data_IF_038811203397
#
_entry.id   IF_038811203397
#
_cell.length_a   1.000
_cell.length_b   1.000
_cell.length_c   1.000
_cell.angle_alpha   90.00
_cell.angle_beta   90.00
_cell.angle_gamma   90.00
#
_symmetry.space_group_name_H-M   'P 1'
#
loop_
_entity.id
_entity.type
_entity.pdbx_description
1 polymer ?
#
# COMPACT_ATOMS: atom_id res chain seq x y z
N UNK A 1 7.25 12.04 -9.89
CA UNK A 1 7.45 12.43 -8.86
C UNK A 1 6.44 11.56 -7.87
N UNK A 2 5.39 11.29 -8.30
CA UNK A 2 4.26 10.43 -7.42
C UNK A 2 4.62 9.20 -7.64
N UNK A 3 5.07 8.28 -8.27
CA UNK A 3 6.29 6.87 -8.03
C UNK A 3 6.77 7.05 -7.10
N UNK A 4 7.72 8.01 -7.21
CA UNK A 4 9.25 7.50 -6.23
C UNK A 4 8.19 8.54 -4.65
N UNK A 5 7.61 9.18 -4.31
CA UNK A 5 6.76 9.52 -3.27
C UNK A 5 5.84 8.45 -3.03
N UNK A 6 4.91 7.29 -3.88
CA UNK A 6 4.55 6.30 -3.11
C UNK A 6 5.47 5.20 -2.77
N UNK A 7 6.79 5.47 -3.29
CA UNK A 7 7.67 4.07 -2.61
C UNK A 7 8.16 4.60 -1.45
N UNK A 8 8.33 5.72 -1.22
CA UNK A 8 9.06 5.81 -0.18
C UNK A 8 8.02 5.79 1.07
N UNK A 9 6.57 6.17 0.67
CA UNK A 9 5.52 5.68 1.82
C UNK A 9 5.58 4.18 2.15
N UNK A 10 5.89 3.83 1.25
CA UNK A 10 5.81 2.26 1.63
C UNK A 10 6.84 1.18 1.85
N UNK A 11 8.06 2.12 1.74
CA UNK A 11 9.44 1.60 2.11
C UNK A 11 9.39 1.82 4.08
N UNK A 12 8.43 2.20 4.59
CA UNK A 12 8.50 2.62 5.94
C UNK A 12 8.54 1.16 6.73
N UNK A 13 9.69 1.03 7.65
CA UNK A 13 9.84 -0.33 8.37
C UNK A 13 10.41 -1.26 7.63
N UNK A 14 10.90 -0.56 6.39
CA UNK A 14 12.20 -1.39 6.10
C UNK A 14 13.75 -1.88 6.40
N UNK A 15 14.04 -3.03 6.86
CA UNK A 15 14.69 -3.51 7.82
C UNK A 15 14.70 -3.76 8.90
N UNK A 16 13.32 -3.43 9.85
CA UNK A 16 12.65 -4.01 10.97
C UNK A 16 12.40 -5.47 10.87
N UNK A 17 12.01 -5.89 12.51
CA UNK A 17 11.52 -7.39 11.87
C UNK A 17 10.29 -7.16 11.85
N UNK A 18 9.96 -8.13 10.72
CA UNK A 18 8.51 -8.51 10.53
C UNK A 18 7.95 -9.56 11.25
N UNK A 19 6.37 -9.16 11.53
CA UNK A 19 5.96 -10.19 13.07
C UNK A 19 4.84 -11.24 11.79
N UNK A 20 4.55 -10.04 10.93
CA UNK A 20 3.20 -10.69 9.89
C UNK A 20 3.31 -10.46 8.64
N UNK A 21 3.07 -11.17 7.68
CA UNK A 21 2.72 -10.60 6.30
C UNK A 21 1.71 -11.53 5.96
N UNK A 22 0.12 -10.97 5.47
CA UNK A 22 -0.68 -11.57 4.86
C UNK A 22 -1.52 -10.39 4.34
N UNK A 23 -1.78 -11.87 2.90
CA UNK A 23 -2.36 -11.38 1.96
C UNK A 23 -4.40 -11.52 2.46
N UNK A 24 -4.80 -10.17 2.37
CA UNK A 24 -6.38 -10.29 2.92
C UNK A 24 -7.18 -9.80 1.48
N UNK A 25 -8.42 -9.78 1.24
CA UNK A 25 -9.24 -9.77 0.75
C UNK A 25 -10.17 -8.77 1.00
N UNK A 26 -9.92 -7.79 0.06
CA UNK A 26 -10.14 -6.07 0.08
C UNK A 26 -11.97 -5.98 0.40
N UNK A 27 -12.14 -5.21 1.54
CA UNK A 27 -13.59 -4.49 2.11
C UNK A 27 -14.01 -4.17 0.91
N UNK A 28 -15.14 -4.11 1.18
CA UNK A 28 -16.20 -3.12 0.55
C UNK A 28 -15.65 -1.61 0.68
N UNK A 29 -15.36 -1.29 1.62
CA UNK A 29 -14.32 1.02 1.98
C UNK A 29 -12.99 0.56 1.19
N UNK A 30 -12.45 -0.87 1.24
CA UNK A 30 -11.31 -0.90 1.22
C UNK A 30 -11.30 -1.16 -1.37
N UNK A 31 -12.17 -1.10 -1.36
CA UNK A 31 -12.18 -1.33 -3.04
C UNK A 31 -13.18 0.17 -3.21
N UNK A 32 -13.95 0.35 -2.19
CA UNK A 32 -14.21 2.43 -2.65
C UNK A 32 -13.09 3.20 -2.68
N UNK A 33 -12.04 3.11 -1.46
CA UNK A 33 -11.16 3.72 -1.74
C UNK A 33 -10.23 3.52 -2.61
N UNK A 34 -10.40 2.70 -3.24
CA UNK A 34 -8.92 2.16 -4.28
C UNK A 34 -9.18 2.47 -5.90
N UNK A 35 -10.87 3.11 -5.67
CA UNK A 35 -11.46 3.24 -7.08
C UNK A 35 -11.51 4.90 -7.23
N UNK A 36 -11.52 5.19 -5.90
CA UNK A 36 -11.77 6.86 -6.52
C UNK A 36 -10.58 7.64 -6.64
N UNK A 37 -10.40 8.53 -7.39
CA UNK A 37 -9.54 9.52 -7.82
C UNK A 37 -8.99 10.45 -6.25
N UNK A 38 -7.53 9.99 -6.26
CA UNK A 38 -7.03 10.91 -5.47
C UNK A 38 -5.95 11.96 -5.83
N UNK A 39 -6.53 13.11 -4.84
CA UNK A 39 -5.73 13.95 -5.22
C UNK A 39 -3.72 14.11 -5.10
N UNK A 40 -3.23 14.68 -6.40
CA UNK A 40 -1.95 14.64 -6.45
C UNK A 40 -1.17 15.66 -5.82
N UNK A 41 -0.10 15.68 -5.22
CA UNK A 41 1.25 16.89 -4.64
C UNK A 41 0.92 17.99 -5.84
N UNK A 42 0.80 17.03 -7.18
CA UNK A 42 1.56 18.12 -7.93
C UNK A 42 0.08 18.36 -8.55
N UNK A 43 -0.77 18.57 -8.54
CA UNK A 43 -2.43 19.12 -8.75
C UNK A 43 -2.51 17.80 -9.49
N UNK A 44 -4.18 17.82 -9.44
CA UNK A 44 -4.88 17.15 -10.60
C UNK A 44 -5.19 15.81 -9.52
N UNK A 45 -5.82 15.15 -10.20
CA UNK A 45 -6.41 14.01 -9.68
C UNK A 45 -5.97 12.41 -10.53
N UNK A 46 -5.57 11.71 -9.37
CA UNK A 46 -4.81 10.32 -9.92
C UNK A 46 -5.07 9.40 -9.69
N UNK A 47 -5.52 8.51 -9.97
CA UNK A 47 -6.22 7.10 -10.53
C UNK A 47 -5.05 5.87 -10.15
N UNK A 48 -5.18 4.65 -9.01
CA UNK A 48 -4.40 3.40 -9.46
C UNK A 48 -4.50 2.71 -10.73
N UNK A 49 -3.38 2.80 -11.23
CA UNK A 49 -3.52 2.21 -12.68
C UNK A 49 -3.67 0.40 -13.06
N UNK A 50 -3.94 -0.12 -12.11
CA UNK A 50 -4.56 -1.56 -12.04
C UNK A 50 -5.73 -1.18 -10.59
N UNK A 51 -7.04 -2.32 -10.83
CA UNK A 51 -7.69 -2.53 -10.00
C UNK A 51 -7.39 -3.39 -8.89
N UNK A 52 -7.03 -3.21 -7.78
CA UNK A 52 -6.40 -3.60 -6.68
C UNK A 52 -8.14 -5.25 -6.46
N UNK A 53 -7.61 -6.55 -5.88
CA UNK A 53 -8.40 -7.57 -5.71
C UNK A 53 -7.49 -7.80 -4.00
N UNK A 54 -6.89 -7.54 -3.81
CA UNK A 54 -6.41 -7.55 -2.08
C UNK A 54 -5.39 -6.49 -1.75
N UNK A 55 -5.54 -6.95 -0.46
CA UNK A 55 -4.59 -5.77 0.52
C UNK A 55 -3.37 -6.45 1.04
N UNK A 56 -2.49 -6.18 0.95
CA UNK A 56 -1.08 -6.48 1.60
C UNK A 56 -0.66 -5.96 2.74
N UNK A 57 -1.03 -6.59 4.04
CA UNK A 57 -0.94 -6.24 5.48
C UNK A 57 -0.05 -6.69 6.11
N UNK A 58 1.24 -5.74 6.58
CA UNK A 58 2.88 -5.92 7.04
C UNK A 58 2.40 -5.53 8.34
N UNK A 59 3.01 -6.23 9.57
CA UNK A 59 2.91 -5.99 10.77
C UNK A 59 4.84 -6.26 11.29
N UNK A 60 4.84 -4.97 11.91
CA UNK A 60 6.30 -4.68 12.21
C UNK A 60 6.55 -4.58 13.79
N UNK A 61 7.06 -5.52 14.09
CA UNK A 61 7.15 -5.20 15.88
C UNK A 61 8.56 -4.96 16.36
N UNK A 62 8.44 -3.63 16.53
CA UNK A 62 9.90 -3.16 17.18
C UNK A 62 9.72 -3.63 18.82
N UNK A 63 10.71 -4.24 19.51
CA UNK A 63 10.68 -4.17 20.40
C UNK A 63 12.28 -4.37 21.14
N UNK A 64 12.70 -2.58 21.92
CA UNK A 64 13.67 -2.33 22.48
C UNK A 64 13.61 -2.15 23.84
N UNK A 65 15.16 -2.15 24.55
CA UNK A 65 14.99 -2.18 26.02
C UNK A 65 13.91 -1.25 26.66
N UNK A 66 13.52 -0.24 26.04
CA UNK A 66 12.65 0.93 26.79
C UNK A 66 11.08 0.87 26.51
N UNK A 67 10.42 -0.31 25.32
CA UNK A 67 9.49 -0.85 24.77
C UNK A 67 8.81 -1.62 24.10
N UNK A 68 7.51 -1.70 23.64
CA UNK A 68 7.21 -2.36 21.90
C UNK A 68 6.88 -1.46 21.57
N UNK A 69 6.54 -1.54 19.96
CA UNK A 69 6.12 -0.45 19.51
C UNK A 69 5.27 -1.62 18.02
N UNK A 70 4.33 -1.56 17.43
CA UNK A 70 3.86 -2.19 16.51
C UNK A 70 3.56 -1.35 15.40
N UNK A 71 3.92 -1.45 14.18
CA UNK A 71 3.46 -0.72 12.76
C UNK A 71 3.45 -1.43 12.02
N UNK A 72 1.85 -1.09 11.81
CA UNK A 72 1.27 -1.99 10.54
C UNK A 72 1.15 -1.10 8.94
N UNK A 73 1.68 -1.51 8.29
CA UNK A 73 2.04 -1.05 6.80
C UNK A 73 0.89 -2.11 5.94
N UNK A 74 -0.14 -0.99 5.27
CA UNK A 74 -0.98 -1.67 4.47
C UNK A 74 -1.12 -1.10 2.78
N UNK A 75 -0.78 -2.04 1.72
CA UNK A 75 -0.67 -1.97 0.40
C UNK A 75 -1.82 -2.54 -0.47
N UNK A 76 -2.10 -1.80 -1.49
CA UNK A 76 -3.29 -2.32 -2.24
C UNK A 76 -2.34 -2.88 -3.41
N UNK A 77 -2.93 -4.46 -3.53
CA UNK A 77 -2.59 -5.33 -4.52
C UNK A 77 -3.03 -5.84 -5.58
N UNK A 78 -2.91 -5.71 -6.84
CA UNK A 78 -3.68 -5.97 -8.40
C UNK A 78 -2.71 -7.88 -8.51
N UNK A 79 -3.18 -8.23 -9.31
CA UNK A 79 -2.40 -9.26 -10.29
C UNK A 79 -2.93 -8.61 -11.86
N UNK A 80 -1.49 -8.88 -12.22
CA UNK A 80 -1.20 -8.96 -13.75
C UNK A 80 0.00 -10.17 -14.15
N UNK A 81 -0.01 -10.90 -15.36
CA UNK A 81 0.44 -11.96 -15.39
C UNK A 81 0.65 -12.95 -14.29
N UNK A 82 -0.26 -13.05 -13.77
CA UNK A 82 0.25 -14.00 -13.30
C UNK A 82 1.13 -13.90 -11.86
N UNK A 83 1.58 -12.08 -11.86
CA UNK A 83 1.69 -12.08 -10.54
C UNK A 83 0.97 -11.01 -9.49
N UNK A 84 1.51 -11.04 -8.19
CA UNK A 84 1.26 -10.18 -7.68
C UNK A 84 1.99 -8.93 -7.59
N UNK A 85 1.22 -7.21 -7.75
CA UNK A 85 1.94 -6.40 -7.75
C UNK A 85 1.41 -4.95 -7.39
N UNK A 86 1.98 -4.08 -6.52
CA UNK A 86 1.36 -2.99 -6.18
C UNK A 86 1.52 -1.83 -7.09
N UNK A 87 -0.14 -1.78 -7.56
CA UNK A 87 -0.17 -0.12 -8.20
C UNK A 87 -0.21 0.55 -8.01
N UNK A 88 0.46 1.82 -8.89
CA UNK A 88 0.87 2.98 -8.70
C UNK A 88 -0.21 3.79 -8.97
N UNK A 89 -0.58 5.10 -8.50
CA UNK A 89 -0.96 6.16 -9.01
C UNK A 89 -0.54 6.94 -10.67
N UNK A 90 -1.43 6.67 -11.07
CA UNK A 90 -1.03 7.92 -12.74
C UNK A 90 -2.38 8.62 -12.78
N UNK A 91 -2.38 9.22 -14.27
CA UNK A 91 -3.42 9.65 -14.71
C UNK A 91 -4.99 9.55 -14.67
N UNK A 92 -5.98 9.69 -14.36
CA UNK A 92 -7.09 8.63 -14.16
C UNK A 92 -7.34 8.84 -15.88
N UNK A 93 -7.57 7.48 -16.40
CA UNK A 93 -9.03 7.24 -17.80
C UNK A 93 -10.06 7.52 -17.57
#
# INVERSE_FOLDING_TARGET
MIVGFYKMMQSSGAGDKVSKIELVDLTPDDAKKASAPQESPSGGKVCLNLKPTNKLVIVIEKKDENGSSTNTTDNFIAEKDGKFVIPVPGPCK
#
